data_IF_541316734503
#
_entry.id   IF_541316734503
#
_cell.length_a   1.000
_cell.length_b   1.000
_cell.length_c   1.000
_cell.angle_alpha   90.00
_cell.angle_beta   90.00
_cell.angle_gamma   90.00
#
_symmetry.space_group_name_H-M   'P 1'
#
loop_
_entity.id
_entity.type
_entity.pdbx_description
1 polymer ?
#
# COMPACT_ATOMS: atom_id res chain seq x y z
N UNK A 1 -15.33 -0.92 3.57
CA UNK A 1 -13.21 -1.68 2.61
C UNK A 1 -12.82 -0.17 3.27
N UNK A 2 -11.54 -0.43 3.97
CA UNK A 2 -10.31 0.34 4.36
C UNK A 2 -9.50 1.24 3.00
N UNK A 3 -9.74 2.62 3.11
CA UNK A 3 -9.17 3.52 1.96
C UNK A 3 -7.78 3.54 1.80
N UNK A 4 -7.11 2.45 2.55
CA UNK A 4 -5.46 2.46 2.33
C UNK A 4 -5.39 0.92 1.52
N UNK A 5 -6.50 -0.01 1.68
CA UNK A 5 -6.35 -1.05 1.05
C UNK A 5 -6.89 -1.16 -0.08
N UNK A 6 -8.29 -0.04 -0.62
CA UNK A 6 -8.34 0.57 -2.08
C UNK A 6 -7.10 0.99 -2.89
N UNK A 7 -6.38 1.91 -2.33
CA UNK A 7 -4.97 2.55 -2.65
C UNK A 7 -4.20 1.79 -2.99
N UNK A 8 -3.58 1.02 -2.12
CA UNK A 8 -2.64 -0.20 -1.93
C UNK A 8 -2.97 -1.31 -3.64
N UNK A 9 -4.25 -1.36 -3.45
CA UNK A 9 -4.57 -2.02 -4.87
C UNK A 9 -4.61 -1.72 -5.87
N UNK A 10 -5.16 -0.44 -5.68
CA UNK A 10 -4.88 0.39 -6.82
C UNK A 10 -3.50 0.50 -7.86
N UNK A 11 -2.24 1.36 -6.61
CA UNK A 11 -1.12 1.29 -7.35
C UNK A 11 -0.41 -0.22 -7.71
N UNK A 12 -0.67 -1.10 -6.88
CA UNK A 12 -0.07 -2.51 -7.05
C UNK A 12 -0.61 -2.64 -8.65
N UNK A 13 -1.87 -2.75 -8.48
CA UNK A 13 -2.08 -2.66 -10.62
C UNK A 13 -1.98 -2.05 -11.35
N UNK A 14 -1.64 -0.92 -10.89
CA UNK A 14 -1.54 0.21 -11.95
C UNK A 14 0.11 -0.16 -12.75
N UNK A 15 1.22 -0.75 -11.43
CA UNK A 15 2.23 -1.35 -11.72
C UNK A 15 2.41 -2.68 -12.15
N UNK A 16 1.39 -3.19 -12.43
CA UNK A 16 0.75 -4.27 -13.23
C UNK A 16 1.76 -5.73 -11.93
N UNK A 17 1.91 -5.43 -10.72
CA UNK A 17 2.43 -6.33 -9.94
C UNK A 17 1.50 -7.19 -9.13
N UNK A 18 1.33 -8.40 -9.13
CA UNK A 18 1.07 -9.55 -8.24
C UNK A 18 1.50 -9.22 -6.29
N UNK A 19 0.38 -9.56 -5.51
CA UNK A 19 0.71 -9.36 -4.18
C UNK A 19 2.15 -9.89 -3.74
N UNK A 20 2.54 -11.38 -4.21
CA UNK A 20 3.37 -11.81 -4.21
C UNK A 20 4.65 -11.03 -4.78
N UNK A 21 4.53 -10.33 -6.13
CA UNK A 21 5.82 -9.36 -6.50
C UNK A 21 6.31 -8.37 -5.37
N UNK A 22 5.04 -7.44 -5.13
CA UNK A 22 4.39 -6.37 -4.68
C UNK A 22 5.21 -6.87 -2.93
N UNK A 23 5.27 -8.21 -2.37
CA UNK A 23 5.89 -8.75 -0.73
C UNK A 23 6.88 -8.88 -1.13
N UNK A 24 7.29 -9.41 -2.64
CA UNK A 24 8.92 -9.38 -2.39
C UNK A 24 9.79 -8.82 -2.37
N UNK A 25 9.20 -7.09 -3.28
CA UNK A 25 9.55 -6.72 -3.69
C UNK A 25 9.79 -5.31 -2.09
N UNK A 26 8.73 -5.30 -1.49
CA UNK A 26 8.38 -4.58 -0.17
C UNK A 26 9.55 -5.45 0.93
N UNK A 27 9.62 -6.59 1.10
CA UNK A 27 10.35 -7.29 1.99
C UNK A 27 9.30 -7.49 3.15
N UNK A 28 8.17 -8.35 2.68
CA UNK A 28 6.94 -8.37 3.73
C UNK A 28 6.71 -9.48 3.10
N UNK A 29 5.67 -9.90 3.90
CA UNK A 29 5.30 -11.04 3.67
C UNK A 29 4.22 -10.78 2.92
N UNK A 30 3.99 -11.96 1.71
CA UNK A 30 2.41 -12.15 1.26
C UNK A 30 0.66 -12.06 1.77
N UNK A 31 0.84 -12.63 2.98
CA UNK A 31 0.14 -12.34 3.92
C UNK A 31 -0.41 -11.05 4.52
N UNK A 32 0.57 -9.95 4.62
CA UNK A 32 0.96 -8.94 5.11
C UNK A 32 0.18 -8.07 4.52
N UNK A 33 0.44 -8.15 2.94
CA UNK A 33 -0.07 -7.58 1.81
C UNK A 33 -1.71 -7.74 1.59
N UNK A 34 -1.89 -9.01 1.73
CA UNK A 34 -3.74 -9.73 1.87
C UNK A 34 -4.12 -8.75 3.05
N UNK A 35 -3.34 -9.28 4.35
CA UNK A 35 -4.07 -8.43 5.65
C UNK A 35 -4.08 -7.04 5.74
N UNK A 36 -3.51 -6.40 4.48
CA UNK A 36 -3.82 -4.86 4.57
C UNK A 36 -4.76 -4.72 3.14
N UNK A 37 -4.76 -5.41 2.44
CA UNK A 37 -6.03 -5.05 1.27
C UNK A 37 -7.22 -5.80 1.61
N UNK A 38 -7.04 -6.61 2.84
CA UNK A 38 -8.66 -6.79 3.47
C UNK A 38 -8.84 -6.09 4.32
N UNK A 39 -8.21 -4.94 4.99
CA UNK A 39 -8.75 -3.83 5.78
C UNK A 39 -8.00 -4.11 7.21
N UNK A 40 -7.42 -5.20 7.66
CA UNK A 40 -7.09 -4.91 9.13
C UNK A 40 -6.29 -3.86 9.44
N UNK A 41 -6.80 -2.84 10.60
CA UNK A 41 -6.13 -2.10 10.97
C UNK A 41 -4.93 -2.50 12.12
N UNK A 42 -3.82 -3.12 10.90
CA UNK A 42 -3.09 -3.40 12.14
C UNK A 42 -1.22 -3.03 11.61
N UNK A 43 -1.46 -2.36 10.89
CA UNK A 43 -0.58 -1.54 9.73
C UNK A 43 0.78 -0.95 10.30
N UNK A 44 1.94 -1.49 10.39
CA UNK A 44 3.04 -1.00 10.96
C UNK A 44 3.50 -0.06 9.95
N UNK A 45 3.86 1.27 10.45
CA UNK A 45 3.96 2.16 9.39
C UNK A 45 5.66 1.86 8.44
N UNK A 46 6.92 1.43 9.39
CA UNK A 46 7.58 0.97 9.17
C UNK A 46 7.53 -0.03 7.58
N UNK A 47 7.10 -0.64 8.04
CA UNK A 47 6.64 -1.99 7.07
C UNK A 47 5.68 -1.22 5.47
N UNK A 48 4.98 -0.05 5.88
CA UNK A 48 4.22 0.58 4.66
C UNK A 48 4.87 1.36 3.63
N UNK A 49 6.27 1.58 4.59
CA UNK A 49 7.46 2.73 4.38
C UNK A 49 7.65 1.71 3.61
N UNK A 50 8.32 0.59 3.44
CA UNK A 50 8.85 -0.34 2.60
C UNK A 50 7.92 -0.13 1.54
N UNK A 51 6.72 -0.89 1.59
CA UNK A 51 5.25 -1.21 0.20
C UNK A 51 5.47 0.07 -0.42
N UNK A 52 4.73 1.36 0.00
CA UNK A 52 5.62 2.84 -0.83
C UNK A 52 6.35 2.91 -1.34
N UNK A 53 7.54 2.31 -0.84
CA UNK A 53 9.04 2.16 -1.33
C UNK A 53 8.99 1.80 -2.59
N UNK A 54 8.60 0.08 -2.60
CA UNK A 54 8.61 -0.70 -3.31
C UNK A 54 7.19 -0.61 -4.71
N UNK A 55 6.37 0.25 -4.46
CA UNK A 55 5.65 0.75 -5.35
C UNK A 55 5.81 2.13 -6.21
N UNK A 56 6.66 2.54 -5.68
CA UNK A 56 7.57 4.03 -6.33
C UNK A 56 6.43 5.09 -5.69
N UNK A 57 5.75 5.09 -4.51
CA UNK A 57 4.77 6.24 -4.22
C UNK A 57 5.05 6.96 -2.82
N UNK A 58 4.92 7.89 -2.54
CA UNK A 58 5.21 8.16 -0.85
C UNK A 58 4.11 7.38 0.22
N UNK A 59 4.58 7.53 0.92
CA UNK A 59 3.45 7.16 1.86
C UNK A 59 2.41 7.24 2.51
N UNK A 60 2.13 9.00 2.30
CA UNK A 60 0.85 9.79 1.96
C UNK A 60 0.20 9.87 0.99
N UNK A 61 0.23 9.10 -0.12
CA UNK A 61 -0.15 8.60 -1.21
C UNK A 61 -0.84 7.01 -0.73
N UNK A 62 -0.81 6.58 0.15
CA UNK A 62 -1.12 5.48 0.67
C UNK A 62 -2.34 5.85 1.47
N UNK A 63 -2.13 6.89 2.22
CA UNK A 63 -3.46 7.29 3.43
C UNK A 63 -4.10 8.23 3.02
N UNK A 64 -5.20 8.30 3.28
CA UNK A 64 -6.27 9.24 3.14
C UNK A 64 -6.12 10.77 2.87
N UNK A 65 -5.00 11.46 3.84
CA UNK A 65 -4.54 12.51 3.19
C UNK A 65 -3.83 12.54 1.10
N UNK A 66 -4.70 13.11 0.60
CA UNK A 66 -4.48 13.44 -0.29
C UNK A 66 -4.45 15.49 0.29
N UNK A 67 -3.38 16.02 0.87
CA UNK A 67 -3.72 17.46 1.03
C UNK A 67 -4.82 17.80 -0.01
N UNK A 68 -5.93 18.16 0.82
CA UNK A 68 -6.68 18.83 0.54
C UNK A 68 -5.97 19.40 -0.63
N UNK A 69 -6.34 19.44 -2.05
CA UNK A 69 -6.34 20.29 -3.60
C UNK A 69 -6.53 21.63 -3.41
N UNK A 70 -5.50 22.36 -3.57
CA UNK A 70 -6.03 24.20 -2.92
C UNK A 70 -6.46 24.31 -4.35
N UNK A 71 -7.53 24.89 -4.75
CA UNK A 71 -8.40 25.47 -6.18
C UNK A 71 -8.81 24.39 -6.57
#
# INVERSE_FOLDING_TARGET
>A
MGELAQRLRYYRKLRGMSVRELAEKAGVSVSYIYAIESGVRGSNVVKLGQIAEALGVQLSELWGDAPERPW
#
